data_IF_336737162966
#
_entry.id   IF_336737162966
#
_cell.length_a   1.000
_cell.length_b   1.000
_cell.length_c   1.000
_cell.angle_alpha   90.00
_cell.angle_beta   90.00
_cell.angle_gamma   90.00
#
_symmetry.space_group_name_H-M   'P 1'
#
loop_
_entity.id
_entity.type
_entity.pdbx_description
1 polymer ?
#
# COMPACT_ATOMS: atom_id res chain seq x y z
N UNK A 1 20.28 -19.19 -4.71
CA UNK A 1 19.49 -18.75 -4.71
C UNK A 1 19.14 -17.51 -4.13
N UNK A 2 19.44 -16.48 -4.53
CA UNK A 2 19.15 -15.04 -3.77
C UNK A 2 17.88 -14.38 -3.32
N UNK A 3 17.78 -14.42 -2.41
CA UNK A 3 16.30 -13.91 -1.62
C UNK A 3 16.07 -12.23 -1.40
N UNK A 4 15.71 -11.30 -1.76
CA UNK A 4 15.92 -10.07 -2.12
C UNK A 4 14.30 -9.36 -1.41
N UNK A 5 14.08 -8.59 -0.45
CA UNK A 5 13.77 -8.26 0.26
C UNK A 5 13.07 -6.92 -0.90
N UNK A 6 12.35 -6.49 -1.32
CA UNK A 6 11.83 -4.89 -2.13
C UNK A 6 10.58 -3.94 -0.73
N UNK A 7 11.16 -3.34 -0.15
CA UNK A 7 10.80 -2.82 0.87
C UNK A 7 10.50 -0.97 0.77
N UNK A 8 10.14 -0.15 -0.33
CA UNK A 8 10.11 0.75 -0.98
C UNK A 8 9.11 1.60 -0.13
N UNK A 9 9.30 3.29 0.25
CA UNK A 9 8.11 3.93 0.21
C UNK A 9 7.46 4.65 -1.01
N UNK A 10 6.78 5.50 -1.09
CA UNK A 10 5.99 6.08 -2.14
C UNK A 10 6.43 7.40 -2.84
N UNK A 11 6.97 7.69 -4.08
CA UNK A 11 7.68 8.76 -4.37
C UNK A 11 6.35 9.92 -4.15
N UNK A 12 6.12 10.49 -3.53
CA UNK A 12 5.08 11.56 -3.00
C UNK A 12 5.02 12.40 -4.61
N UNK A 13 3.63 12.27 -4.65
CA UNK A 13 3.28 13.13 -6.14
C UNK A 13 3.41 12.51 -7.53
N UNK A 14 4.09 11.29 -7.61
CA UNK A 14 4.21 10.97 -8.72
C UNK A 14 3.94 9.04 -8.29
N UNK A 15 4.82 8.30 -7.71
CA UNK A 15 4.48 6.70 -7.47
C UNK A 15 4.22 6.60 -6.13
N UNK A 16 2.88 5.43 -6.46
CA UNK A 16 2.73 4.95 -5.03
C UNK A 16 3.72 3.35 -4.38
N UNK A 17 4.24 3.36 -3.02
CA UNK A 17 4.95 2.58 -2.84
C UNK A 17 4.76 0.88 -3.48
N UNK A 18 3.92 0.22 -4.23
CA UNK A 18 3.77 -0.58 -5.23
C UNK A 18 4.55 -0.37 -6.14
N UNK A 19 4.12 0.60 -6.92
CA UNK A 19 4.80 0.60 -8.08
C UNK A 19 6.29 0.95 -8.18
N UNK A 20 7.01 1.45 -7.26
CA UNK A 20 8.16 1.83 -6.94
C UNK A 20 9.01 0.45 -6.79
N UNK A 21 8.00 -0.48 -5.80
CA UNK A 21 8.15 -1.68 -5.90
C UNK A 21 8.21 -2.92 -6.71
N UNK A 22 7.70 -2.54 -7.89
CA UNK A 22 7.35 -2.88 -9.90
C UNK A 22 8.55 -2.47 -10.17
N UNK A 23 8.91 -1.52 -10.08
CA UNK A 23 10.00 -0.09 -10.70
C UNK A 23 11.26 -1.38 -10.68
N UNK A 24 11.84 -1.16 -9.23
CA UNK A 24 12.70 -2.06 -8.77
C UNK A 24 12.37 -3.41 -9.18
N UNK A 25 11.83 -4.68 -8.85
CA UNK A 25 12.08 -5.42 -9.28
C UNK A 25 12.28 -5.82 -11.02
N UNK A 26 11.52 -5.01 -11.79
CA UNK A 26 11.77 -4.66 -13.22
C UNK A 26 13.17 -4.84 -13.33
N UNK A 27 14.09 -3.65 -12.58
CA UNK A 27 15.61 -4.11 -12.57
C UNK A 27 16.44 -4.99 -12.39
N UNK A 28 16.25 -5.37 -10.69
CA UNK A 28 16.52 -7.02 -10.24
C UNK A 28 16.77 -7.95 -11.47
N UNK A 29 15.03 -8.46 -11.98
CA UNK A 29 15.36 -9.17 -12.64
C UNK A 29 16.12 -9.16 -14.34
N UNK A 30 16.71 -7.99 -14.66
CA UNK A 30 17.22 -7.96 -15.91
C UNK A 30 18.81 -8.56 -15.29
N UNK A 31 19.17 -8.13 -14.41
CA UNK A 31 20.38 -8.46 -13.70
C UNK A 31 20.74 -9.97 -13.10
N UNK A 32 19.49 -10.23 -12.28
CA UNK A 32 19.54 -11.90 -11.15
C UNK A 32 18.39 -12.22 -11.92
N UNK A 33 17.77 -12.87 -13.03
CA UNK A 33 16.60 -13.52 -13.52
C UNK A 33 16.28 -14.78 -12.41
N UNK A 34 17.22 -15.29 -11.84
CA UNK A 34 16.88 -16.15 -10.91
C UNK A 34 17.09 -16.42 -9.34
N UNK A 35 16.36 -14.82 -9.34
CA UNK A 35 16.28 -14.57 -7.75
C UNK A 35 14.98 -14.69 -7.16
N UNK A 36 14.66 -14.51 -5.86
CA UNK A 36 13.44 -14.77 -4.89
C UNK A 36 12.93 -13.48 -4.37
N UNK A 37 12.00 -12.81 -5.43
CA UNK A 37 11.55 -11.23 -4.99
C UNK A 37 10.42 -11.65 -3.95
N UNK A 38 10.64 -10.84 -2.68
CA UNK A 38 9.46 -10.50 -2.04
C UNK A 38 9.13 -9.09 -2.30
N UNK A 39 7.95 -8.63 -2.68
CA UNK A 39 7.40 -6.92 -2.68
C UNK A 39 6.60 -6.85 -1.07
N UNK A 40 7.31 -5.82 -0.29
CA UNK A 40 6.51 -5.45 1.01
C UNK A 40 6.90 -3.83 1.29
N UNK A 41 5.46 -3.28 0.18
CA UNK A 41 5.52 -2.07 0.54
C UNK A 41 5.41 -1.16 2.22
N UNK A 42 6.05 0.09 2.14
CA UNK A 42 5.77 0.70 3.37
C UNK A 42 5.32 1.88 3.42
N UNK A 43 4.90 2.59 4.48
CA UNK A 43 4.12 3.33 4.37
C UNK A 43 4.60 3.82 6.11
N UNK A 44 4.46 5.44 6.45
CA UNK A 44 4.71 6.00 7.24
C UNK A 44 3.60 6.59 8.54
N UNK A 45 2.81 6.24 7.93
CA UNK A 45 1.11 6.60 8.35
C UNK A 45 1.22 7.45 7.40
N UNK A 46 1.35 8.71 6.46
CA UNK A 46 1.01 9.70 5.82
C UNK A 46 0.41 9.07 4.77
N UNK A 47 0.38 9.93 3.30
CA UNK A 47 -0.55 9.39 2.47
C UNK A 47 -0.49 7.94 2.01
N UNK A 48 -1.60 7.02 1.31
CA UNK A 48 -1.57 6.05 1.25
C UNK A 48 -0.82 4.70 1.84
N UNK A 49 -1.10 4.88 3.52
CA UNK A 49 -0.86 4.18 4.20
C UNK A 49 -2.17 3.34 4.76
N UNK A 50 -2.91 3.69 4.34
CA UNK A 50 -4.06 2.73 4.46
C UNK A 50 -4.42 1.59 2.99
N UNK A 51 -3.96 1.68 1.56
CA UNK A 51 -3.54 1.24 0.82
C UNK A 51 -2.29 0.33 0.50
N UNK A 52 -1.25 0.74 1.62
CA UNK A 52 -0.34 0.01 1.74
C UNK A 52 -0.84 -1.45 2.74
N UNK A 53 -0.93 -1.53 4.05
CA UNK A 53 -1.52 -2.06 5.22
C UNK A 53 -2.68 -2.76 4.06
N UNK A 54 -3.78 -1.98 3.58
CA UNK A 54 -4.82 -3.02 3.34
C UNK A 54 -4.30 -4.38 2.38
N UNK A 55 -3.64 -3.69 1.27
CA UNK A 55 -2.75 -4.70 0.35
C UNK A 55 -1.97 -5.48 0.57
N UNK A 56 -0.78 -5.39 1.69
CA UNK A 56 -0.40 -6.27 2.18
C UNK A 56 -0.38 -7.37 3.19
N UNK A 57 -1.54 -7.01 3.95
CA UNK A 57 -2.36 -7.49 4.81
C UNK A 57 -3.88 -8.56 4.37
N UNK A 58 -4.08 -8.52 2.96
CA UNK A 58 -5.07 -8.74 2.70
C UNK A 58 -6.62 -8.19 3.01
N UNK A 59 -6.81 -6.67 3.08
CA UNK A 59 -7.78 -6.33 3.92
C UNK A 59 -8.67 -6.23 2.88
N UNK A 60 -9.95 -5.26 3.16
CA UNK A 60 -10.96 -4.92 2.47
C UNK A 60 -10.98 -3.13 2.72
N UNK A 61 -11.58 -2.97 1.43
CA UNK A 61 -11.62 -1.37 1.41
C UNK A 61 -13.45 -0.71 1.68
N UNK A 62 -13.29 -0.30 2.86
CA UNK A 62 -15.26 -0.36 3.21
C UNK A 62 -15.60 1.40 2.64
N UNK A 63 -16.30 1.72 2.03
CA UNK A 63 -17.16 2.49 1.38
C UNK A 63 -18.01 3.19 2.19
N UNK A 64 -18.06 4.68 2.76
CA UNK A 64 -19.48 5.02 3.57
C UNK A 64 -19.34 6.52 3.28
N UNK A 65 -21.01 7.20 3.59
CA UNK A 65 -20.82 8.62 3.66
C UNK A 65 -20.63 8.74 5.20
N UNK A 66 -19.99 9.53 4.98
CA UNK A 66 -19.91 10.65 6.20
C UNK A 66 -19.68 12.09 6.13
N UNK A 67 -19.61 13.18 6.67
CA UNK A 67 -19.09 14.79 6.79
C UNK A 67 -17.99 14.89 6.61
N UNK A 68 -17.96 16.08 5.73
CA UNK A 68 -15.86 16.52 5.32
C UNK A 68 -16.51 17.83 6.76
N UNK A 69 -14.98 18.64 6.34
CA UNK A 69 -14.68 19.67 7.41
C UNK A 69 -16.03 21.03 7.33
N UNK A 70 -16.64 20.60 6.41
CA UNK A 70 -18.08 21.90 6.36
C UNK A 70 -19.59 21.42 6.24
N UNK A 71 -19.24 20.18 6.88
CA UNK A 71 -20.86 19.16 7.26
C UNK A 71 -21.33 19.05 5.89
N UNK A 72 -20.51 18.86 4.63
CA UNK A 72 -21.14 18.11 3.37
C UNK A 72 -21.11 16.90 3.50
N UNK A 73 -22.25 15.75 3.20
CA UNK A 73 -22.05 14.84 2.87
C UNK A 73 -20.54 13.94 1.54
N UNK A 74 -19.89 13.62 2.01
CA UNK A 74 -18.93 13.01 1.29
C UNK A 74 -19.09 11.04 0.99
N UNK A 75 -18.76 10.64 -0.16
CA UNK A 75 -18.34 9.30 -0.19
C UNK A 75 -16.86 9.36 0.87
N UNK A 76 -16.34 8.37 1.30
CA UNK A 76 -14.92 8.22 2.08
C UNK A 76 -14.79 6.49 1.99
N UNK A 77 -13.35 6.58 2.29
CA UNK A 77 -13.26 5.06 2.79
C UNK A 77 -12.28 4.66 3.99
N UNK A 78 -12.23 3.46 4.28
CA UNK A 78 -11.34 3.14 5.16
C UNK A 78 -11.15 1.86 5.03
N UNK A 79 -9.86 1.31 5.69
CA UNK A 79 -8.78 0.04 5.45
C UNK A 79 -10.22 -0.91 6.53
N UNK A 80 -10.26 -2.67 6.64
CA UNK A 80 -10.40 -3.62 7.48
C UNK A 80 -9.59 -4.46 7.00
N UNK A 81 -8.67 -4.85 8.33
CA UNK A 81 -7.59 -5.97 8.60
C UNK A 81 -8.20 -6.71 9.48
N UNK A 82 -7.54 -8.19 9.12
CA UNK A 82 -7.84 -8.95 10.11
C UNK A 82 -9.09 -9.40 10.49
N UNK A 83 -10.06 -9.95 9.34
CA UNK A 83 -11.73 -10.36 9.70
C UNK A 83 -12.10 -9.01 10.04
N UNK A 84 -12.00 -8.24 9.74
CA UNK A 84 -12.79 -6.78 10.73
C UNK A 84 -12.11 -6.27 12.04
N UNK A 85 -11.14 -6.94 12.85
CA UNK A 85 -10.90 -6.76 13.93
C UNK A 85 -9.98 -5.09 14.12
N UNK A 86 -9.18 -4.97 12.73
CA UNK A 86 -8.61 -3.40 12.93
C UNK A 86 -8.72 -2.76 11.67
N UNK A 87 -9.00 -1.19 12.09
CA UNK A 87 -9.52 -0.78 11.00
C UNK A 87 -8.12 0.40 10.73
N UNK A 88 -8.05 1.04 9.52
CA UNK A 88 -6.91 1.80 8.98
C UNK A 88 -7.96 2.99 8.52
N UNK A 89 -7.24 4.04 9.61
CA UNK A 89 -8.13 5.28 8.41
C UNK A 89 -7.00 6.60 8.27
N UNK A 90 -7.36 6.92 7.32
CA UNK A 90 -6.33 8.15 6.69
C UNK A 90 -7.70 9.60 6.09
#
# INVERSE_FOLDING_TARGET
MKKIIIAPDSFKGSLTSMEVADAIEEGIKKVIPDCELVKTPIADGGEGTMETLVGALEGKKIKIKAHDPLMRPIEVEYGLLNDGKIAVIE
#
